data_IF_486680122200
#
_entry.id   IF_486680122200
#
_cell.length_a   1.000
_cell.length_b   1.000
_cell.length_c   1.000
_cell.angle_alpha   90.00
_cell.angle_beta   90.00
_cell.angle_gamma   90.00
#
_symmetry.space_group_name_H-M   'P 1'
#
loop_
_entity.id
_entity.type
_entity.pdbx_description
1 polymer ?
#
# COMPACT_ATOMS: atom_id res chain seq x y z
N UNK A 1 24.00 -10.89 6.77
CA UNK A 1 23.47 -10.12 8.41
C UNK A 1 22.40 -8.81 8.20
N UNK A 2 21.72 -9.44 8.77
CA UNK A 2 20.58 -8.35 9.58
C UNK A 2 20.74 -7.87 10.74
N UNK A 3 21.10 -6.61 10.91
CA UNK A 3 21.13 -6.00 12.23
C UNK A 3 19.97 -5.35 12.79
N UNK A 4 19.53 -5.46 14.01
CA UNK A 4 17.94 -5.10 14.03
C UNK A 4 18.64 -4.04 16.06
N UNK A 5 18.26 -2.51 15.92
CA UNK A 5 18.83 -1.96 16.72
C UNK A 5 17.79 -1.09 17.29
N UNK A 6 17.33 -1.43 18.69
CA UNK A 6 15.84 -0.61 19.30
C UNK A 6 16.73 -0.05 20.52
N UNK A 7 16.76 1.09 20.70
CA UNK A 7 16.72 2.27 21.53
C UNK A 7 15.53 2.57 22.95
N UNK A 8 15.44 1.07 24.22
CA UNK A 8 14.61 2.30 24.29
C UNK A 8 14.89 3.50 25.13
N UNK A 9 13.53 4.21 26.30
CA UNK A 9 14.21 5.23 26.74
C UNK A 9 15.94 5.75 27.61
N UNK A 10 16.58 4.79 27.90
CA UNK A 10 18.52 4.69 27.82
C UNK A 10 18.99 4.51 26.86
N UNK A 11 19.54 5.56 26.25
CA UNK A 11 20.88 5.40 25.43
C UNK A 11 21.22 3.86 24.88
N UNK A 12 21.62 3.78 23.74
CA UNK A 12 22.33 2.48 23.51
C UNK A 12 23.61 3.03 23.78
N UNK A 13 24.09 3.26 24.90
CA UNK A 13 25.50 2.82 24.84
C UNK A 13 26.50 1.75 24.52
N UNK A 14 26.41 1.95 23.12
CA UNK A 14 27.69 1.36 22.43
C UNK A 14 28.60 1.74 23.46
N UNK A 15 29.25 0.34 24.16
CA UNK A 15 30.14 0.91 24.82
C UNK A 15 31.44 1.33 23.53
N UNK A 16 32.09 2.16 23.74
CA UNK A 16 33.17 3.09 23.37
C UNK A 16 33.64 1.87 22.26
N UNK A 17 33.76 1.68 21.31
CA UNK A 17 34.53 0.65 20.37
C UNK A 17 33.63 -0.57 20.16
N UNK A 18 32.54 -0.51 20.69
CA UNK A 18 31.55 -1.69 19.99
C UNK A 18 31.16 -2.13 18.45
N UNK A 19 30.76 -0.90 18.31
CA UNK A 19 30.43 -1.04 16.41
C UNK A 19 32.29 0.13 15.58
N UNK A 20 33.09 -0.16 16.17
CA UNK A 20 34.21 0.14 15.41
C UNK A 20 35.05 -1.15 14.37
N UNK A 21 34.49 -2.19 14.61
CA UNK A 21 34.32 -2.97 13.43
C UNK A 21 33.83 -3.35 12.12
N UNK A 22 34.11 -3.13 10.98
CA UNK A 22 33.22 -2.74 10.07
C UNK A 22 32.93 -4.28 9.63
N UNK A 23 31.59 -3.97 9.50
CA UNK A 23 30.30 -5.02 9.17
C UNK A 23 30.11 -5.22 7.64
N UNK A 24 31.05 -5.98 6.90
CA UNK A 24 31.00 -5.82 5.51
C UNK A 24 30.02 -6.65 4.81
N UNK A 25 29.13 -7.74 5.33
CA UNK A 25 28.13 -8.72 5.22
C UNK A 25 27.13 -8.21 5.52
N UNK A 26 26.97 -6.79 6.19
CA UNK A 26 25.66 -6.41 6.37
C UNK A 26 24.59 -5.94 4.96
N UNK A 27 23.12 -6.31 5.20
CA UNK A 27 22.93 -6.21 4.14
C UNK A 27 21.05 -5.31 4.43
N UNK A 28 21.14 -5.82 5.75
CA UNK A 28 19.54 -4.73 6.32
C UNK A 28 20.34 -4.24 7.31
N UNK A 29 19.73 -2.90 7.33
CA UNK A 29 20.31 -2.07 8.73
C UNK A 29 18.45 -1.82 9.57
N UNK A 30 18.60 -2.01 10.43
CA UNK A 30 16.96 -0.77 11.28
C UNK A 30 17.41 -0.30 12.53
N UNK A 31 17.15 1.07 12.41
CA UNK A 31 17.58 1.85 13.09
C UNK A 31 16.22 2.52 13.80
N UNK A 32 16.10 2.50 15.11
CA UNK A 32 15.22 3.41 16.11
C UNK A 32 15.66 4.07 17.46
N UNK A 33 15.59 5.86 17.21
CA UNK A 33 15.60 6.40 17.54
C UNK A 33 14.51 6.20 18.57
N UNK A 34 13.77 6.57 19.84
CA UNK A 34 12.94 7.50 20.14
C UNK A 34 13.32 8.64 20.52
N UNK A 35 14.58 9.15 21.28
CA UNK A 35 15.14 10.52 21.65
C UNK A 35 16.62 10.14 21.44
N UNK A 36 16.93 11.40 20.34
CA UNK A 36 18.61 11.45 20.56
C UNK A 36 19.32 12.19 21.78
N UNK A 37 20.27 11.20 22.46
CA UNK A 37 20.53 11.46 23.70
C UNK A 37 21.06 12.92 23.56
N UNK A 38 21.00 14.17 24.69
CA UNK A 38 21.85 15.11 24.69
C UNK A 38 23.41 14.65 24.93
N UNK A 39 23.93 15.23 24.01
CA UNK A 39 25.42 14.80 24.66
C UNK A 39 26.16 13.58 23.39
N UNK A 40 24.96 13.05 23.00
CA UNK A 40 25.06 11.68 22.42
C UNK A 40 26.30 11.89 21.24
N UNK A 41 26.99 10.54 20.77
CA UNK A 41 27.59 11.03 19.60
C UNK A 41 26.99 11.39 18.15
N UNK A 42 27.89 12.70 17.68
CA UNK A 42 27.38 13.22 16.69
C UNK A 42 27.04 12.50 15.42
N UNK A 43 27.62 11.53 15.25
CA UNK A 43 27.68 11.00 13.53
C UNK A 43 28.11 9.15 13.93
N UNK A 44 27.42 8.70 13.45
CA UNK A 44 27.51 7.21 13.30
C UNK A 44 27.98 6.46 12.88
N UNK A 45 29.57 6.43 12.46
CA UNK A 45 30.31 5.70 11.11
C UNK A 45 30.26 4.59 10.94
N UNK A 46 29.82 3.18 11.83
CA UNK A 46 30.29 2.20 11.60
C UNK A 46 29.64 1.08 10.42
N UNK A 47 28.93 1.77 9.85
CA UNK A 47 27.77 1.42 8.85
C UNK A 47 28.47 2.13 7.58
N UNK A 48 29.21 2.80 7.38
CA UNK A 48 29.63 3.39 6.36
C UNK A 48 30.57 2.48 5.16
N UNK A 49 31.28 1.58 5.78
CA UNK A 49 31.87 0.51 4.90
C UNK A 49 31.76 -0.62 5.12
N UNK A 50 30.22 -0.90 4.89
CA UNK A 50 29.09 -2.13 4.50
C UNK A 50 28.78 -2.24 2.90
N UNK A 51 29.69 -2.37 1.77
CA UNK A 51 29.45 -2.73 0.83
C UNK A 51 28.09 -3.15 0.41
N UNK A 52 27.83 -4.13 1.28
CA UNK A 52 26.60 -5.39 0.88
C UNK A 52 25.08 -4.86 1.35
N UNK A 53 25.32 -3.56 1.95
CA UNK A 53 23.77 -2.85 2.72
C UNK A 53 22.87 -2.59 1.31
N UNK A 54 21.65 -3.11 1.52
CA UNK A 54 20.70 -2.56 -0.05
C UNK A 54 19.56 -2.22 0.77
N UNK A 55 19.31 -2.23 2.11
CA UNK A 55 18.27 -2.29 3.14
C UNK A 55 17.99 -1.60 4.53
N UNK A 56 17.26 -0.18 4.69
CA UNK A 56 17.52 0.91 5.52
C UNK A 56 16.07 0.88 6.35
N UNK A 57 16.26 0.57 7.45
CA UNK A 57 14.51 1.35 7.99
C UNK A 57 15.43 2.23 8.80
N UNK A 58 15.02 3.43 9.13
CA UNK A 58 15.19 4.47 9.79
C UNK A 58 14.14 5.44 10.46
N UNK A 59 13.44 5.06 12.13
CA UNK A 59 12.84 5.53 12.59
C UNK A 59 13.41 6.90 13.04
N UNK A 60 13.03 7.83 13.06
CA UNK A 60 12.94 9.34 13.84
C UNK A 60 15.03 9.52 13.96
N UNK A 61 15.47 9.33 12.52
CA UNK A 61 16.72 9.31 12.70
C UNK A 61 16.89 10.34 11.69
N UNK A 62 18.17 11.57 11.87
CA UNK A 62 18.79 12.51 10.57
C UNK A 62 19.55 11.92 10.33
N UNK A 63 20.22 12.56 9.29
CA UNK A 63 21.16 11.87 8.15
C UNK A 63 22.36 12.48 8.63
N UNK A 64 22.61 13.39 9.73
CA UNK A 64 23.69 14.28 10.36
C UNK A 64 24.09 13.28 11.08
N UNK A 65 23.03 12.16 11.68
CA UNK A 65 23.48 11.18 12.57
C UNK A 65 24.48 10.09 12.35
N UNK A 66 24.24 9.82 11.32
CA UNK A 66 24.90 8.14 10.67
C UNK A 66 25.23 8.55 9.02
N UNK A 67 26.57 8.00 8.99
CA UNK A 67 27.40 7.91 7.39
C UNK A 67 26.70 6.08 7.03
N UNK A 68 26.45 6.62 6.07
CA UNK A 68 25.60 4.39 5.22
C UNK A 68 26.15 4.84 3.90
N UNK A 69 26.45 4.04 2.86
CA UNK A 69 26.48 4.06 1.69
C UNK A 69 25.18 4.21 1.22
N UNK A 70 24.84 5.06 0.75
CA UNK A 70 23.82 5.76 0.38
C UNK A 70 23.36 5.42 -0.78
N UNK A 71 24.23 5.21 -1.92
CA UNK A 71 23.90 5.18 -3.49
C UNK A 71 23.89 3.83 -3.81
N UNK A 72 23.97 2.65 -2.86
CA UNK A 72 24.04 1.04 -3.04
C UNK A 72 22.40 0.47 -2.65
N UNK A 73 21.75 1.71 -1.67
CA UNK A 73 20.19 1.31 -1.16
C UNK A 73 18.75 1.36 -2.53
N UNK A 74 18.73 0.08 -2.00
CA UNK A 74 17.69 -0.25 -3.04
C UNK A 74 16.28 -0.27 -2.59
N UNK A 75 16.14 -0.55 -1.24
CA UNK A 75 15.15 -0.65 -0.48
C UNK A 75 15.11 -0.04 0.97
N UNK A 76 14.45 1.76 0.98
CA UNK A 76 14.38 2.63 2.08
C UNK A 76 13.21 2.58 2.88
N UNK A 77 13.10 2.64 3.86
CA UNK A 77 12.00 2.77 4.95
C UNK A 77 12.15 3.89 6.25
N UNK A 78 11.40 5.18 6.02
CA UNK A 78 11.61 6.29 6.48
C UNK A 78 10.19 6.21 7.55
N UNK A 79 10.34 6.54 8.75
CA UNK A 79 9.32 7.10 9.61
C UNK A 79 9.49 7.84 10.71
N UNK A 80 8.63 8.83 10.97
CA UNK A 80 8.55 10.40 11.73
C UNK A 80 9.95 10.98 11.37
N UNK A 81 10.45 11.40 10.37
CA UNK A 81 11.29 12.52 9.71
C UNK A 81 10.46 13.62 8.97
N UNK A 82 11.29 14.74 9.15
CA UNK A 82 10.35 15.87 8.78
C UNK A 82 10.46 15.92 7.18
N UNK A 83 9.47 16.64 6.16
CA UNK A 83 9.72 16.55 5.13
C UNK A 83 11.21 16.63 4.41
N UNK A 84 11.88 17.76 4.71
CA UNK A 84 13.05 17.67 4.61
C UNK A 84 13.73 17.61 4.74
N UNK A 85 14.00 16.33 5.80
CA UNK A 85 14.91 15.15 5.81
C UNK A 85 14.58 13.71 5.02
N UNK A 86 13.11 13.79 4.82
CA UNK A 86 12.61 13.00 3.69
C UNK A 86 13.78 12.87 2.26
N UNK A 87 13.85 14.61 2.01
CA UNK A 87 14.25 14.96 0.87
C UNK A 87 15.58 14.63 0.56
N UNK A 88 15.88 15.11 1.49
CA UNK A 88 17.94 14.99 1.90
C UNK A 88 17.96 13.36 1.87
N UNK A 89 17.47 12.48 2.11
CA UNK A 89 17.82 11.03 2.03
C UNK A 89 17.71 10.98 0.54
N UNK A 90 16.11 10.58 -0.02
CA UNK A 90 16.29 10.17 -1.24
C UNK A 90 16.60 10.89 -2.24
N UNK A 91 17.70 12.00 -2.12
CA UNK A 91 18.57 12.90 -2.91
C UNK A 91 20.02 12.08 -3.06
N UNK A 92 20.14 11.54 -1.72
CA UNK A 92 21.23 10.30 -1.29
C UNK A 92 21.27 9.16 -1.88
N UNK A 93 19.97 8.61 -2.41
CA UNK A 93 19.14 7.22 -2.66
C UNK A 93 19.02 6.89 -3.98
N UNK A 94 19.92 7.15 -4.99
CA UNK A 94 19.01 7.48 -6.33
C UNK A 94 18.83 5.93 -6.95
N UNK A 95 19.21 4.87 -6.04
CA UNK A 95 19.13 3.32 -7.14
C UNK A 95 18.19 2.75 -5.58
N UNK A 96 17.18 3.53 -5.59
CA UNK A 96 16.18 3.19 -4.76
C UNK A 96 15.22 2.69 -5.57
N UNK A 97 14.96 1.23 -5.30
CA UNK A 97 13.78 0.68 -6.08
C UNK A 97 12.51 0.25 -5.14
N UNK A 98 12.31 0.53 -3.71
CA UNK A 98 10.82 0.28 -3.11
C UNK A 98 11.40 1.30 -1.74
N UNK A 99 10.40 2.28 -1.59
CA UNK A 99 9.94 3.26 -0.99
C UNK A 99 8.95 3.33 0.06
N UNK A 100 9.42 3.25 1.62
CA UNK A 100 8.13 3.32 2.60
C UNK A 100 8.14 4.79 3.31
N UNK A 101 7.20 5.49 3.49
CA UNK A 101 7.47 6.87 3.63
C UNK A 101 6.33 6.93 4.69
N UNK A 102 6.51 7.21 6.31
CA UNK A 102 5.29 7.44 7.40
C UNK A 102 5.52 8.78 7.90
N UNK A 103 4.77 9.90 7.83
CA UNK A 103 5.62 11.34 8.33
C UNK A 103 4.14 12.02 9.08
N UNK A 104 4.45 12.44 10.36
CA UNK A 104 3.20 13.65 10.85
C UNK A 104 3.48 14.83 10.60
N UNK A 105 4.25 15.37 9.40
CA UNK A 105 4.51 16.98 9.19
C UNK A 105 3.83 17.22 8.12
N UNK A 106 2.42 17.82 8.37
CA UNK A 106 1.56 18.66 7.34
C UNK A 106 2.37 19.74 6.41
N UNK A 107 3.63 20.31 7.07
CA UNK A 107 4.36 21.58 6.34
C UNK A 107 4.44 21.33 5.06
N UNK A 108 4.00 22.25 4.15
CA UNK A 108 4.51 22.56 2.80
C UNK A 108 5.79 22.81 2.37
N UNK A 109 6.40 21.61 1.92
CA UNK A 109 7.72 21.89 1.52
C UNK A 109 7.90 22.35 0.00
N UNK A 110 7.54 23.40 -0.36
CA UNK A 110 7.77 23.73 -1.92
C UNK A 110 9.76 23.29 -2.40
N UNK A 111 9.75 22.25 -2.83
CA UNK A 111 11.08 22.11 -3.66
C UNK A 111 10.79 22.00 -5.30
N UNK A 112 11.72 21.62 -5.69
CA UNK A 112 11.74 21.55 -7.15
C UNK A 112 11.72 20.05 -7.53
N UNK A 113 10.90 19.42 -8.37
CA UNK A 113 10.31 17.97 -8.45
C UNK A 113 11.85 17.52 -8.89
N UNK A 114 12.05 16.27 -8.43
CA UNK A 114 13.46 15.66 -8.40
C UNK A 114 12.70 13.67 -9.15
N UNK A 115 14.33 13.46 -9.53
CA UNK A 115 13.59 11.88 -10.21
C UNK A 115 14.09 11.18 -9.69
N UNK A 116 13.26 9.39 -9.21
CA UNK A 116 13.85 8.59 -8.94
C UNK A 116 13.93 7.68 -10.04
N UNK A 117 14.12 7.36 -10.54
CA UNK A 117 14.41 6.49 -12.16
C UNK A 117 14.48 4.48 -11.78
N UNK A 118 14.85 4.21 -10.70
CA UNK A 118 14.46 2.86 -10.37
C UNK A 118 13.27 2.94 -9.39
N UNK A 119 12.38 3.90 -8.91
CA UNK A 119 11.52 3.68 -8.02
C UNK A 119 10.57 2.99 -8.71
N UNK A 120 9.92 1.75 -8.21
CA UNK A 120 9.07 0.75 -9.00
C UNK A 120 7.81 0.63 -7.82
N UNK A 121 8.12 0.82 -6.18
CA UNK A 121 7.07 0.14 -5.46
C UNK A 121 6.90 1.99 -4.34
N UNK A 122 6.05 2.57 -3.97
CA UNK A 122 6.35 3.66 -2.82
C UNK A 122 4.73 3.47 -2.03
N UNK A 123 5.25 3.11 -0.99
CA UNK A 123 4.32 3.27 0.19
C UNK A 123 4.12 4.44 1.52
N UNK A 124 3.16 5.26 1.29
CA UNK A 124 3.01 6.75 1.71
C UNK A 124 1.77 6.95 2.70
N UNK A 125 2.25 7.22 3.74
CA UNK A 125 1.45 7.80 4.60
C UNK A 125 0.41 9.20 4.35
N UNK A 126 0.83 9.88 3.11
CA UNK A 126 0.63 11.06 2.83
C UNK A 126 0.65 11.33 1.58
N UNK A 127 -0.16 11.97 0.98
CA UNK A 127 -0.11 12.27 -0.94
C UNK A 127 1.01 13.50 -1.16
N UNK A 128 1.32 14.53 0.16
CA UNK A 128 2.41 15.52 -0.59
C UNK A 128 3.02 15.16 -0.89
N UNK A 129 3.99 14.32 -0.63
CA UNK A 129 5.34 14.39 -1.12
C UNK A 129 5.57 13.60 -2.65
N UNK A 130 4.43 13.02 -2.96
CA UNK A 130 4.72 13.28 -4.29
C UNK A 130 4.41 14.83 -4.83
N UNK A 131 4.37 15.66 -4.64
CA UNK A 131 4.02 16.77 -5.22
C UNK A 131 5.73 17.09 -5.89
N UNK A 132 6.64 16.88 -5.43
CA UNK A 132 8.07 16.89 -5.08
C UNK A 132 9.09 15.43 -6.33
N UNK A 133 8.20 14.68 -6.46
CA UNK A 133 8.68 13.58 -7.12
C UNK A 133 8.33 13.02 -8.49
N UNK A 134 9.21 12.78 -9.34
CA UNK A 134 9.04 12.43 -10.94
C UNK A 134 9.49 11.00 -11.03
N UNK A 135 8.59 9.83 -11.01
CA UNK A 135 8.74 8.27 -10.90
C UNK A 135 8.21 7.46 -12.21
N UNK A 136 9.42 7.30 -13.04
CA UNK A 136 9.11 6.99 -14.18
C UNK A 136 8.84 5.53 -14.63
N UNK A 137 9.40 4.70 -13.31
CA UNK A 137 9.49 3.36 -13.24
C UNK A 137 8.14 3.09 -12.22
N UNK A 138 8.02 3.70 -11.58
CA UNK A 138 6.80 3.29 -10.66
C UNK A 138 5.60 2.10 -11.09
N UNK A 139 5.32 1.26 -10.45
CA UNK A 139 4.45 0.29 -11.18
C UNK A 139 3.28 -0.38 -9.82
N UNK A 140 3.63 -0.09 -8.34
CA UNK A 140 2.80 0.06 -6.98
C UNK A 140 3.07 1.20 -6.07
N UNK A 141 1.58 1.50 -6.53
CA UNK A 141 1.72 3.15 -5.49
C UNK A 141 0.51 2.71 -4.38
N UNK A 142 0.70 2.81 -2.93
CA UNK A 142 -0.10 2.55 -1.67
C UNK A 142 0.01 3.85 -1.41
N UNK A 143 -1.39 4.46 -0.73
CA UNK A 143 -1.55 5.68 -0.07
C UNK A 143 -2.52 5.14 1.06
N UNK A 144 -1.65 5.89 2.06
CA UNK A 144 -2.51 5.87 3.40
C UNK A 144 -2.56 6.61 4.00
N UNK A 145 -3.77 8.02 3.23
CA UNK A 145 -3.34 9.22 3.63
C UNK A 145 -5.22 9.38 4.51
N UNK A 146 -5.66 8.05 4.88
CA UNK A 146 -6.81 8.52 5.19
C UNK A 146 -7.62 9.79 4.94
N UNK A 147 -8.76 9.74 5.29
CA UNK A 147 -9.57 10.51 4.78
C UNK A 147 -9.21 12.18 3.82
N UNK A 148 -8.26 12.50 4.20
CA UNK A 148 -7.72 13.88 3.78
C UNK A 148 -7.10 13.42 2.96
N UNK A 149 -7.69 12.79 1.59
CA UNK A 149 -6.78 12.70 0.24
C UNK A 149 -6.74 14.13 -0.02
N UNK A 150 -5.28 14.03 -0.82
CA UNK A 150 -4.54 15.61 -1.85
C UNK A 150 -4.91 14.91 -3.42
N UNK A 151 -6.16 14.80 -3.91
CA UNK A 151 -6.32 14.56 -5.50
C UNK A 151 -5.16 15.26 -6.39
N UNK A 152 -5.24 16.53 -5.81
CA UNK A 152 -4.68 17.42 -6.66
C UNK A 152 -3.06 17.21 -7.00
N UNK A 153 -2.63 16.52 -5.73
CA UNK A 153 -1.33 16.00 -5.52
C UNK A 153 -1.08 14.61 -6.27
N UNK A 154 -2.12 14.01 -6.47
CA UNK A 154 -1.73 12.75 -7.01
C UNK A 154 -2.02 12.60 -8.58
N UNK A 155 -2.74 13.36 -8.78
CA UNK A 155 -3.11 14.06 -10.53
C UNK A 155 -1.95 14.89 -11.02
N UNK A 156 -1.68 15.33 -10.29
CA UNK A 156 0.11 16.18 -10.89
C UNK A 156 0.84 15.25 -10.98
N UNK A 157 1.32 14.58 -10.15
CA UNK A 157 2.19 13.30 -10.08
C UNK A 157 2.13 12.29 -10.51
N UNK A 158 1.22 11.99 -11.27
CA UNK A 158 0.73 11.17 -13.03
C UNK A 158 0.93 11.77 -13.92
N UNK A 159 0.86 13.13 -13.85
CA UNK A 159 0.14 14.14 -15.47
C UNK A 159 2.28 13.97 -15.56
N UNK A 160 3.13 14.19 -14.50
CA UNK A 160 4.47 14.45 -14.46
C UNK A 160 5.35 13.11 -14.63
N UNK A 161 4.99 12.05 -13.88
CA UNK A 161 5.58 11.12 -13.82
C UNK A 161 5.47 10.30 -15.14
N UNK A 162 4.17 10.18 -15.66
CA UNK A 162 4.00 9.47 -16.93
C UNK A 162 4.21 8.08 -16.36
N UNK A 163 3.90 7.15 -15.59
CA UNK A 163 4.43 5.88 -14.98
C UNK A 163 3.27 5.38 -15.21
N UNK A 164 3.12 3.90 -15.25
CA UNK A 164 2.15 2.88 -15.73
C UNK A 164 1.77 2.30 -14.51
N UNK A 165 1.57 2.41 -13.25
CA UNK A 165 0.83 2.15 -12.17
C UNK A 165 -0.17 1.10 -12.50
N UNK A 166 0.54 -0.13 -11.94
CA UNK A 166 -0.45 -1.50 -12.12
C UNK A 166 -1.03 -1.82 -11.01
N UNK A 167 0.02 -1.84 -9.69
CA UNK A 167 -0.76 -2.10 -8.37
C UNK A 167 -1.15 -0.83 -7.32
N UNK A 168 -2.46 -0.79 -7.24
CA UNK A 168 -2.93 0.82 -6.73
C UNK A 168 -3.57 0.34 -5.16
N UNK A 169 -3.24 0.67 -3.90
CA UNK A 169 -3.84 0.46 -2.61
C UNK A 169 -4.11 1.83 -2.35
N UNK A 170 -5.25 2.05 -1.57
CA UNK A 170 -5.91 3.26 -1.04
C UNK A 170 -6.31 2.60 0.56
N UNK A 171 -6.09 3.41 2.16
CA UNK A 171 -6.50 3.03 2.75
C UNK A 171 -7.50 4.38 3.08
N UNK A 172 -8.74 3.78 3.78
CA UNK A 172 -9.64 4.96 4.66
C UNK A 172 -9.91 6.00 3.80
N UNK A 173 -10.43 5.84 2.70
CA UNK A 173 -10.69 6.91 2.01
C UNK A 173 -12.37 7.01 2.11
N UNK A 174 -12.93 7.87 1.87
CA UNK A 174 -14.24 7.78 1.12
C UNK A 174 -14.39 7.75 -0.69
N UNK A 175 -15.73 7.51 -0.43
CA UNK A 175 -16.03 6.29 -1.89
C UNK A 175 -15.47 7.16 -3.36
N UNK A 176 -16.17 8.64 -3.35
CA UNK A 176 -15.85 9.63 -4.28
C UNK A 176 -14.53 9.65 -4.22
N UNK A 177 -13.66 9.85 -3.39
CA UNK A 177 -12.10 10.39 -3.61
C UNK A 177 -11.22 9.05 -4.01
N UNK A 178 -12.18 8.00 -3.89
CA UNK A 178 -11.37 5.96 -4.46
C UNK A 178 -11.87 6.10 -5.68
N UNK A 179 -13.13 6.81 -6.25
CA UNK A 179 -13.12 6.42 -7.39
C UNK A 179 -12.72 7.59 -8.18
N UNK A 180 -12.55 8.76 -8.00
CA UNK A 180 -11.77 9.84 -8.57
C UNK A 180 -9.81 9.54 -9.01
N UNK A 181 -9.41 8.84 -7.78
CA UNK A 181 -8.18 8.93 -8.33
C UNK A 181 -8.03 7.15 -9.01
N UNK A 182 -9.12 6.48 -8.86
CA UNK A 182 -9.07 5.39 -9.96
C UNK A 182 -9.19 5.80 -11.07
N UNK A 183 -10.08 7.06 -11.56
CA UNK A 183 -10.49 7.81 -12.81
C UNK A 183 -8.84 7.85 -13.73
N UNK A 184 -7.85 8.40 -12.50
CA UNK A 184 -6.81 9.05 -13.22
C UNK A 184 -5.88 7.85 -13.48
N UNK A 185 -6.02 6.52 -12.86
CA UNK A 185 -5.22 4.96 -13.29
C UNK A 185 -5.70 4.27 -14.24
N UNK A 186 -5.64 4.59 -15.82
CA UNK A 186 -6.48 3.58 -16.65
C UNK A 186 -5.23 2.22 -17.11
N UNK A 187 -4.32 2.19 -16.28
CA UNK A 187 -3.48 1.08 -16.57
C UNK A 187 -3.60 0.13 -15.13
N UNK A 188 -4.44 0.20 -14.17
CA UNK A 188 -4.02 -0.58 -12.95
C UNK A 188 -4.48 -1.88 -13.26
N UNK A 189 -4.11 -2.94 -12.77
CA UNK A 189 -4.71 -4.28 -12.60
C UNK A 189 -5.20 -4.78 -11.88
N UNK A 190 -4.29 -4.27 -10.45
CA UNK A 190 -4.87 -5.01 -9.59
C UNK A 190 -5.29 -3.56 -8.18
N UNK A 191 -5.93 -3.90 -8.10
CA UNK A 191 -6.80 -2.13 -6.84
C UNK A 191 -7.16 -3.08 -5.37
N UNK A 192 -6.49 -2.27 -4.59
CA UNK A 192 -6.90 -2.94 -2.53
C UNK A 192 -7.38 -1.70 -2.44
N UNK A 193 -8.56 -1.72 -1.63
CA UNK A 193 -9.02 -0.81 -1.08
C UNK A 193 -9.01 -1.23 0.69
N UNK A 194 -8.30 -0.67 1.46
CA UNK A 194 -8.46 -1.36 2.75
C UNK A 194 -9.52 -0.31 3.84
N UNK A 195 -10.25 -0.69 5.04
CA UNK A 195 -11.23 0.14 5.58
C UNK A 195 -11.90 0.76 4.81
N UNK A 196 -12.70 0.48 4.30
CA UNK A 196 -13.56 0.56 3.60
C UNK A 196 -14.81 0.91 4.09
N UNK A 197 -14.79 2.10 5.14
CA UNK A 197 -15.98 2.66 5.95
C UNK A 197 -17.48 3.06 5.37
N UNK A 198 -18.03 2.66 4.31
CA UNK A 198 -18.60 3.15 3.01
C UNK A 198 -20.44 2.71 3.76
N UNK A 199 -20.87 3.45 3.33
CA UNK A 199 -22.56 3.53 3.47
C UNK A 199 -23.19 2.55 2.64
N UNK A 200 -24.17 1.66 2.34
CA UNK A 200 -24.63 1.12 1.23
C UNK A 200 -24.74 1.98 0.20
N UNK A 201 -25.13 3.03 0.17
CA UNK A 201 -25.73 3.76 -1.24
C UNK A 201 -24.12 3.92 -1.97
N UNK A 202 -22.93 3.83 -0.87
CA UNK A 202 -21.98 4.14 -1.51
C UNK A 202 -21.26 2.86 -1.95
N UNK A 203 -21.51 1.74 -1.43
CA UNK A 203 -20.81 0.66 -2.31
C UNK A 203 -21.45 0.16 -3.63
N UNK A 204 -22.83 0.76 -3.60
CA UNK A 204 -23.77 0.48 -5.00
C UNK A 204 -23.32 1.33 -5.59
N UNK A 205 -23.12 2.79 -5.65
CA UNK A 205 -22.58 3.60 -6.44
C UNK A 205 -21.11 3.32 -7.01
N UNK A 206 -20.40 2.72 -6.04
CA UNK A 206 -18.88 2.32 -6.32
C UNK A 206 -18.97 1.26 -7.07
N UNK A 207 -19.87 0.56 -7.24
CA UNK A 207 -20.14 -0.93 -8.36
C UNK A 207 -20.79 -0.53 -9.18
N UNK A 208 -21.92 0.59 -9.33
CA UNK A 208 -22.37 0.77 -10.31
C UNK A 208 -21.17 1.37 -11.44
N UNK A 209 -20.39 2.68 -10.59
CA UNK A 209 -19.21 3.06 -11.35
C UNK A 209 -18.37 1.97 -12.40
N UNK A 210 -18.06 1.34 -11.54
CA UNK A 210 -16.90 0.54 -11.93
C UNK A 210 -17.49 -0.43 -13.22
N UNK A 211 -18.93 -0.87 -13.08
CA UNK A 211 -19.69 -1.30 -14.15
C UNK A 211 -19.27 -0.66 -15.61
N UNK A 212 -19.41 0.24 -15.38
CA UNK A 212 -18.89 1.72 -16.49
C UNK A 212 -20.09 1.76 -17.09
N UNK A 213 -20.31 2.66 -17.92
CA UNK A 213 -21.59 3.24 -19.07
C UNK A 213 -21.58 2.60 -20.16
N UNK A 214 -22.49 2.48 -21.24
CA UNK A 214 -22.57 1.07 -21.90
C UNK A 214 -21.29 1.57 -22.93
N UNK A 215 -20.78 2.71 -22.66
CA UNK A 215 -19.66 3.33 -23.76
C UNK A 215 -18.09 3.37 -23.16
N UNK A 216 -18.45 3.19 -21.98
CA UNK A 216 -16.75 3.94 -21.02
C UNK A 216 -16.84 2.88 -20.36
N UNK A 217 -15.60 1.61 -20.13
CA UNK A 217 -14.91 1.10 -19.21
C UNK A 217 -14.09 1.51 -18.50
N UNK A 218 -14.79 2.29 -17.19
CA UNK A 218 -14.16 2.49 -15.70
C UNK A 218 -12.90 1.66 -15.59
N UNK A 219 -11.32 1.56 -15.69
CA UNK A 219 -10.43 0.59 -15.04
C UNK A 219 -10.32 -0.70 -16.50
N UNK A 220 -10.27 -0.32 -17.59
CA UNK A 220 -10.39 -1.34 -18.51
C UNK A 220 -9.23 -2.67 -18.59
N UNK A 221 -8.16 -2.78 -17.77
CA UNK A 221 -6.76 -3.24 -17.35
C UNK A 221 -7.20 -3.74 -16.17
N UNK A 222 -8.36 -3.79 -15.15
CA UNK A 222 -8.34 -4.42 -14.20
C UNK A 222 -8.95 -6.08 -13.69
N UNK A 223 -7.93 -6.37 -13.25
CA UNK A 223 -7.72 -8.04 -13.19
C UNK A 223 -8.59 -8.62 -11.41
N UNK A 224 -7.86 -7.87 -10.82
CA UNK A 224 -7.58 -7.91 -9.41
C UNK A 224 -8.55 -6.91 -8.28
N UNK A 225 -9.82 -6.87 -8.14
CA UNK A 225 -10.35 -6.15 -6.94
C UNK A 225 -10.64 -6.80 -5.51
N UNK A 226 -9.47 -5.92 -4.35
CA UNK A 226 -9.50 -6.51 -3.08
C UNK A 226 -9.94 -4.91 -2.14
N UNK A 227 -11.05 -5.67 -1.60
CA UNK A 227 -12.42 -4.41 -0.30
C UNK A 227 -12.19 -5.11 0.81
N UNK A 228 -11.36 -4.26 1.74
CA UNK A 228 -11.05 -5.28 2.97
C UNK A 228 -11.56 -4.26 4.21
N UNK A 229 -12.41 -4.49 5.03
CA UNK A 229 -12.80 -3.84 6.30
C UNK A 229 -14.17 -2.99 5.55
N UNK A 230 -14.90 -3.78 4.95
CA UNK A 230 -16.53 -3.02 4.12
C UNK A 230 -17.35 -3.31 5.81
N UNK A 231 -17.77 -2.02 6.00
CA UNK A 231 -18.93 -1.94 7.40
C UNK A 231 -20.10 -1.82 6.94
N UNK A 232 -20.32 -1.15 5.76
CA UNK A 232 -21.90 -1.27 4.99
C UNK A 232 -22.48 -2.49 4.60
N UNK A 233 -23.65 -2.32 4.65
CA UNK A 233 -24.19 -3.14 3.99
C UNK A 233 -24.13 -3.71 2.80
N UNK A 234 -23.68 -4.18 2.07
CA UNK A 234 -23.40 -4.50 -0.03
C UNK A 234 -24.38 -4.73 -0.35
N UNK A 235 -24.99 -4.25 -1.36
CA UNK A 235 -26.74 -4.69 -2.25
C UNK A 235 -26.12 -5.52 -3.35
N UNK A 236 -26.24 -6.33 -3.12
CA UNK A 236 -25.77 -8.08 -3.81
C UNK A 236 -25.65 -7.59 -6.01
N UNK A 237 -27.53 -6.95 -5.63
CA UNK A 237 -27.44 -6.78 -7.20
C UNK A 237 -26.08 -5.64 -7.55
N UNK A 238 -25.58 -4.79 -7.22
CA UNK A 238 -24.66 -4.19 -8.11
C UNK A 238 -23.57 -4.71 -8.30
N UNK A 239 -23.00 -5.12 -6.95
CA UNK A 239 -21.84 -5.96 -7.20
C UNK A 239 -22.04 -7.28 -8.32
N UNK A 240 -23.47 -7.86 -8.41
CA UNK A 240 -23.53 -9.02 -9.56
C UNK A 240 -23.76 -8.24 -10.70
N UNK A 241 -24.22 -7.00 -10.81
CA UNK A 241 -24.23 -6.59 -11.99
C UNK A 241 -23.00 -6.07 -12.43
N UNK A 242 -21.74 -5.56 -11.67
CA UNK A 242 -20.87 -5.20 -11.97
C UNK A 242 -19.68 -6.41 -12.48
N UNK A 243 -19.52 -7.72 -11.32
CA UNK A 243 -18.60 -9.05 -11.62
C UNK A 243 -19.53 -9.31 -13.30
N UNK A 244 -20.65 -9.24 -13.78
CA UNK A 244 -21.10 -9.65 -14.48
C UNK A 244 -20.48 -9.21 -15.96
N UNK A 245 -20.64 -7.83 -15.67
CA UNK A 245 -19.40 -6.97 -16.63
C UNK A 245 -18.58 -7.22 -17.04
N UNK A 246 -17.79 -7.90 -15.92
CA UNK A 246 -16.61 -7.63 -16.28
C UNK A 246 -16.00 -8.90 -17.09
N UNK A 247 -16.79 -10.24 -16.70
CA UNK A 247 -16.80 -11.46 -17.23
C UNK A 247 -17.61 -11.52 -18.97
N UNK A 248 -18.06 -10.58 -19.62
CA UNK A 248 -18.72 -10.49 -20.78
C UNK A 248 -18.17 -10.01 -22.12
N UNK A 249 -16.65 -9.32 -21.26
CA UNK A 249 -16.09 -8.30 -22.42
C UNK A 249 -15.69 -8.68 -23.41
N UNK A 250 -16.41 -8.23 -24.71
CA UNK A 250 -16.64 -8.79 -26.29
C UNK A 250 -15.68 -7.96 -26.66
N UNK A 251 -14.14 -8.79 -27.00
CA UNK A 251 -12.93 -8.77 -27.82
C UNK A 251 -12.01 -9.03 -27.35
N UNK A 252 -11.50 -9.89 -26.32
CA UNK A 252 -10.41 -10.19 -25.51
C UNK A 252 -9.53 -9.40 -24.96
N UNK A 253 -10.54 -8.58 -24.00
CA UNK A 253 -9.91 -7.56 -23.54
C UNK A 253 -9.67 -8.17 -21.35
N UNK A 254 -8.48 -7.98 -21.32
CA UNK A 254 -8.46 -8.25 -19.79
C UNK A 254 -9.63 -8.39 -19.16
N UNK A 255 -10.33 -9.96 -18.51
CA UNK A 255 -10.94 -10.37 -17.37
C UNK A 255 -10.76 -9.97 -16.12
N UNK A 256 -11.51 -9.90 -15.04
CA UNK A 256 -11.53 -9.75 -14.04
C UNK A 256 -11.43 -11.38 -13.36
N UNK A 257 -9.95 -11.13 -12.78
CA UNK A 257 -9.41 -13.04 -12.83
C UNK A 257 -9.84 -12.98 -11.13
N UNK A 258 -9.95 -12.06 -10.31
CA UNK A 258 -10.19 -12.52 -8.85
C UNK A 258 -10.93 -10.99 -8.04
N UNK A 259 -12.00 -11.01 -7.20
CA UNK A 259 -12.56 -10.49 -6.04
C UNK A 259 -12.45 -11.01 -4.73
N UNK A 260 -12.04 -9.80 -4.27
CA UNK A 260 -11.86 -10.37 -3.04
C UNK A 260 -12.88 -9.41 -1.79
N UNK A 261 -13.69 -9.85 -1.10
CA UNK A 261 -14.28 -8.76 -0.14
C UNK A 261 -14.42 -9.62 1.45
N UNK A 262 -13.96 -8.29 2.22
CA UNK A 262 -13.92 -8.61 3.66
C UNK A 262 -14.37 -7.53 4.26
N UNK A 263 -15.49 -8.32 5.16
CA UNK A 263 -15.93 -7.18 5.96
C UNK A 263 -15.65 -7.50 7.39
N UNK A 264 -15.78 -6.34 7.92
CA UNK A 264 -16.16 -5.54 9.26
C UNK A 264 -16.40 -6.52 10.54
N UNK A 265 -16.01 -7.47 11.40
CA UNK A 265 -16.74 -7.83 12.59
C UNK A 265 -18.10 -7.57 12.85
N UNK A 266 -18.41 -5.75 12.73
CA UNK A 266 -19.67 -5.53 13.34
C UNK A 266 -20.75 -5.54 12.37
N UNK A 267 -21.03 -6.29 11.08
CA UNK A 267 -21.90 -5.77 10.32
C UNK A 267 -21.85 -7.08 9.28
N UNK A 268 -22.15 -8.07 9.43
CA UNK A 268 -22.81 -8.93 8.10
C UNK A 268 -23.98 -8.60 7.78
N UNK A 269 -23.60 -8.32 6.89
CA UNK A 269 -25.22 -8.13 5.55
C UNK A 269 -25.83 -9.13 6.03
N UNK A 270 -27.23 -8.81 6.37
CA UNK A 270 -28.56 -9.80 6.11
C UNK A 270 -28.72 -10.16 4.45
N UNK A 271 -27.59 -11.07 4.14
CA UNK A 271 -27.82 -11.52 3.10
C UNK A 271 -28.58 -12.34 2.89
N UNK A 272 -29.88 -12.41 1.69
CA UNK A 272 -31.04 -12.89 1.42
C UNK A 272 -29.87 -14.32 0.51
N UNK A 273 -28.92 -15.12 1.51
CA UNK A 273 -27.92 -16.00 1.61
C UNK A 273 -27.90 -16.83 0.10
N UNK A 274 -29.07 -17.75 0.00
CA UNK A 274 -29.14 -18.61 -0.82
C UNK A 274 -29.39 -18.03 -2.39
N UNK A 275 -29.84 -17.11 -2.58
CA UNK A 275 -30.01 -16.50 -4.08
C UNK A 275 -28.73 -16.07 -4.64
N UNK A 276 -28.44 -15.27 -3.53
CA UNK A 276 -26.98 -14.72 -3.81
C UNK A 276 -25.72 -15.49 -3.99
N UNK A 277 -25.46 -16.39 -3.33
CA UNK A 277 -25.06 -17.24 -3.64
C UNK A 277 -24.92 -18.11 -4.94
N UNK A 278 -26.11 -18.68 -5.01
CA UNK A 278 -26.38 -19.13 -6.33
C UNK A 278 -26.07 -18.48 -7.63
N UNK A 279 -26.33 -17.25 -7.81
CA UNK A 279 -25.81 -15.91 -8.28
C UNK A 279 -24.17 -16.12 -8.91
N UNK A 280 -23.55 -16.27 -7.65
CA UNK A 280 -21.99 -15.64 -7.29
C UNK A 280 -21.39 -17.29 -7.81
N UNK A 281 -21.89 -18.34 -7.69
CA UNK A 281 -21.72 -19.55 -7.88
C UNK A 281 -21.13 -19.42 -9.58
N UNK A 282 -22.43 -19.53 -10.02
CA UNK A 282 -22.64 -19.53 -11.82
C UNK A 282 -21.71 -18.31 -12.22
N UNK A 283 -20.89 -16.85 -11.66
CA UNK A 283 -20.04 -16.30 -12.00
C UNK A 283 -18.55 -16.99 -11.98
N UNK A 284 -18.40 -18.01 -10.99
CA UNK A 284 -17.25 -18.92 -10.94
C UNK A 284 -16.59 -20.04 -11.48
N UNK A 285 -17.68 -20.46 -12.39
CA UNK A 285 -17.85 -21.51 -13.61
C UNK A 285 -16.90 -20.48 -14.56
N UNK A 286 -16.82 -19.43 -15.35
CA UNK A 286 -16.17 -18.31 -15.62
C UNK A 286 -14.59 -18.08 -15.69
N UNK A 287 -14.03 -18.85 -14.33
CA UNK A 287 -12.64 -18.49 -14.36
C UNK A 287 -11.90 -17.44 -13.11
N UNK A 288 -13.45 -16.88 -12.69
CA UNK A 288 -13.37 -15.41 -11.79
C UNK A 288 -13.98 -16.31 -10.57
N UNK A 289 -12.13 -16.09 -10.10
CA UNK A 289 -12.53 -16.33 -8.14
C UNK A 289 -13.35 -15.40 -7.27
N UNK A 290 -14.36 -15.56 -6.62
CA UNK A 290 -14.84 -14.80 -5.85
C UNK A 290 -14.61 -14.97 -4.22
N UNK A 291 -13.80 -14.31 -3.66
CA UNK A 291 -13.92 -14.41 -2.28
C UNK A 291 -14.53 -13.76 -1.02
N UNK A 292 -15.79 -14.13 -0.51
CA UNK A 292 -16.44 -13.19 0.41
C UNK A 292 -16.08 -13.68 2.00
N UNK A 293 -15.40 -12.99 2.78
CA UNK A 293 -15.00 -13.74 4.25
C UNK A 293 -15.51 -12.45 5.14
N UNK A 294 -15.88 -12.99 6.32
CA UNK A 294 -16.07 -12.21 7.28
C UNK A 294 -14.85 -11.99 8.36
N UNK A 295 -14.48 -10.99 8.35
CA UNK A 295 -13.26 -10.88 9.37
C UNK A 295 -13.51 -11.78 10.95
N UNK A 296 -13.73 -12.68 11.35
CA UNK A 296 -13.60 -13.48 12.92
C UNK A 296 -12.61 -12.07 14.21
N UNK A 297 -13.02 -11.18 14.55
CA UNK A 297 -12.71 -10.75 15.57
C UNK A 297 -11.33 -10.51 15.72
N UNK A 298 -10.89 -9.78 15.24
CA UNK A 298 -9.32 -9.43 15.23
C UNK A 298 -9.29 -9.24 17.08
N UNK A 299 -7.93 -10.05 17.73
CA UNK A 299 -7.53 -9.39 19.40
C UNK A 299 -6.92 -8.70 18.68
N UNK A 300 -6.96 -7.15 18.98
CA UNK A 300 -6.59 -6.33 18.77
C UNK A 300 -5.01 -6.02 19.35
N UNK A 301 -4.52 -7.53 19.71
CA UNK A 301 -2.83 -7.41 19.80
C UNK A 301 -1.87 -8.04 19.11
N UNK A 302 -0.85 -7.08 18.75
CA UNK A 302 0.13 -7.08 17.78
C UNK A 302 -0.30 -7.29 16.15
N UNK A 303 0.14 -6.11 15.83
CA UNK A 303 0.47 -5.43 14.14
C UNK A 303 2.00 -5.61 14.08
N UNK A 304 2.71 -6.94 14.22
CA UNK A 304 3.50 -6.92 13.83
C UNK A 304 3.96 -8.35 13.41
N UNK A 305 4.47 -8.77 11.97
CA UNK A 305 4.73 -9.86 11.37
C UNK A 305 4.65 -11.16 11.79
N UNK A 306 3.20 -12.64 11.31
CA UNK A 306 3.29 -13.83 11.21
C UNK A 306 2.06 -13.72 12.82
N UNK A 307 0.90 -14.05 11.54
CA UNK A 307 0.11 -15.62 11.84
C UNK A 307 -1.32 -15.07 10.88
N UNK A 308 -1.06 -16.11 10.40
CA UNK A 308 -2.29 -16.93 8.90
C UNK A 308 -3.14 -17.63 10.08
N UNK A 309 -4.62 -17.24 11.02
CA UNK A 309 -5.48 -18.02 10.93
C UNK A 309 -7.05 -17.64 9.68
N UNK A 310 -6.90 -18.60 9.01
CA UNK A 310 -7.34 -18.30 8.36
C UNK A 310 -8.87 -19.54 8.87
N UNK A 311 -10.37 -18.67 9.00
CA UNK A 311 -11.60 -19.53 8.90
C UNK A 311 -12.19 -19.40 7.64
N UNK A 312 -11.77 -20.37 6.62
CA UNK A 312 -12.48 -20.75 5.15
C UNK A 312 -14.23 -20.50 6.09
N UNK A 313 -15.01 -19.54 5.18
CA UNK A 313 -16.17 -20.03 4.39
C UNK A 313 -15.91 -20.38 3.35
N UNK A 314 -15.10 -22.21 3.04
CA UNK A 314 -15.01 -22.26 1.50
C UNK A 314 -16.40 -23.25 1.69
N UNK A 315 -17.36 -22.25 0.85
CA UNK A 315 -18.74 -22.85 -0.40
C UNK A 315 -18.29 -23.57 -1.13
N UNK A 316 -17.57 -25.00 -0.61
CA UNK A 316 -17.14 -25.50 -1.88
C UNK A 316 -17.88 -26.43 -2.09
N UNK A 317 -18.83 -26.17 -3.43
CA UNK A 317 -20.21 -26.85 -3.96
C UNK A 317 -18.88 -27.70 -4.86
N UNK A 318 -18.41 -29.16 -4.07
CA UNK A 318 -18.51 -29.91 -5.05
C UNK A 318 -19.85 -31.00 -5.67
N UNK A 319 -20.03 -30.58 -6.62
CA UNK A 319 -21.27 -31.41 -7.39
C UNK A 319 -20.14 -32.25 -7.96
N UNK A 320 -20.21 -33.89 -7.12
CA UNK A 320 -20.22 -35.05 -7.92
C UNK A 320 -21.05 -35.77 -8.81
N UNK A 321 -21.31 -35.90 -9.92
CA UNK A 321 -22.03 -36.31 -10.78
C UNK A 321 -21.64 -37.27 -11.76
N UNK A 322 -20.96 -38.45 -11.22
CA UNK A 322 -22.01 -39.86 -12.08
C UNK A 322 -21.39 -40.72 -11.21
#
# INVERSE_FOLDING_TARGET
>A
MNLHLTAPFRPIEFPEGAICKPLPRLKTLELWVQQWPIGGPTCITAFAAAPELREIKLVRMSLSQISLPWTQITRLTLSYQSLEQIFEILRQTPNVEDLTVSFNDHSVVQLSPFTLPHLRRIKLSSALILNNLILPALESLELACGRAMERASVQSFLQRSECAIRVFQLDMTDMQNACDCLSDLPSVTDVTIKYADWSTDDFTRFFNWLSGSENRTVLPALEMLYIHGATGNIEVGAMETFLSSRRTSAGGRRKLKLFKLLFSYKNCPDFQVERTLKNLTNLRTGGLQIDITQAHKWTTDYIDSKMVGYVFLAVSGHSRGF
#
